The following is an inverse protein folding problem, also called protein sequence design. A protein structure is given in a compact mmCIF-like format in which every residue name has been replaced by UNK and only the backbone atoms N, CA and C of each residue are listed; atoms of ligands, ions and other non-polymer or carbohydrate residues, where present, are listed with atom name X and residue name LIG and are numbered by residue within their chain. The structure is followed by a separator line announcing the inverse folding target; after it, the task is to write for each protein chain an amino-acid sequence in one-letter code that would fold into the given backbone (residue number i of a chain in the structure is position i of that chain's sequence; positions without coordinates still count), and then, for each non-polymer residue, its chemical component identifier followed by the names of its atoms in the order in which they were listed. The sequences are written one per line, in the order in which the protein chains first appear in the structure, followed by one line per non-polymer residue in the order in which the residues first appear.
data_IF_264173758512
#
_entry.id   IF_264173758512
#
_cell.length_a   1.000
_cell.length_b   1.000
_cell.length_c   1.000
_cell.angle_alpha   90.00
_cell.angle_beta   90.00
_cell.angle_gamma   90.00
#
_symmetry.space_group_name_H-M   'P 1'
#
loop_
_entity.id
_entity.type
_entity.pdbx_description
1 polymer ?
#
# COMPACT_ATOMS: atom_id res chain seq x y z
N UNK A 1 0.45 -10.79 -29.93
CA UNK A 1 0.92 -9.44 -29.42
C UNK A 1 0.86 -9.36 -27.87
N UNK A 2 1.66 -9.59 -26.96
CA UNK A 2 3.31 -9.54 -27.35
C UNK A 2 4.05 -8.44 -26.92
N UNK A 3 3.73 -7.16 -26.00
CA UNK A 3 4.06 -5.83 -25.84
C UNK A 3 4.64 -6.38 -24.45
N UNK A 4 5.69 -5.57 -23.95
CA UNK A 4 6.21 -5.56 -23.03
C UNK A 4 5.79 -4.16 -22.85
N UNK A 5 5.50 -4.84 -21.31
CA UNK A 5 4.89 -3.66 -20.61
C UNK A 5 6.09 -2.78 -20.13
N UNK A 6 6.19 -1.32 -20.30
CA UNK A 6 7.03 -0.27 -20.23
C UNK A 6 6.07 0.64 -19.07
N UNK A 7 6.91 0.67 -17.76
CA UNK A 7 6.11 1.80 -17.49
C UNK A 7 7.01 2.89 -17.67
N UNK A 8 6.08 4.35 -17.58
CA UNK A 8 6.61 5.58 -18.21
C UNK A 8 6.73 6.49 -17.05
N UNK A 9 7.92 7.40 -16.99
CA UNK A 9 8.50 7.85 -15.62
C UNK A 9 9.00 8.98 -15.88
N UNK A 10 7.69 10.36 -15.62
CA UNK A 10 8.42 11.87 -15.86
C UNK A 10 9.69 12.12 -15.18
N UNK A 11 10.65 12.69 -15.23
CA UNK A 11 11.73 13.46 -14.13
C UNK A 11 11.99 14.71 -14.58
N UNK A 12 11.38 15.76 -13.52
CA UNK A 12 11.66 17.21 -13.47
C UNK A 12 12.71 17.69 -13.24
N UNK A 13 13.14 19.20 -12.92
CA UNK A 13 14.03 19.64 -12.07
C UNK A 13 13.15 20.57 -11.95
N UNK A 14 12.94 21.22 -10.80
CA UNK A 14 12.58 22.41 -10.08
C UNK A 14 13.17 23.95 -10.43
N UNK A 15 14.15 24.40 -10.74
CA UNK A 15 14.99 25.39 -10.89
C UNK A 15 15.27 25.65 -12.39
N UNK A 16 15.36 24.18 -13.08
CA UNK A 16 16.62 24.49 -14.49
C UNK A 16 15.77 23.24 -15.53
N UNK A 17 14.83 23.73 -16.67
CA UNK A 17 13.90 22.53 -17.30
C UNK A 17 14.74 21.63 -17.58
N UNK A 18 16.53 21.91 -17.90
CA UNK A 18 17.37 20.93 -18.61
C UNK A 18 17.92 20.12 -17.68
N UNK A 19 18.20 20.30 -16.47
CA UNK A 19 18.66 19.73 -15.28
C UNK A 19 20.15 20.28 -14.85
N UNK A 20 19.86 21.66 -15.04
CA UNK A 20 21.11 22.30 -14.61
C UNK A 20 21.97 23.27 -15.49
N UNK A 21 22.91 23.60 -14.84
CA UNK A 21 24.26 24.23 -16.05
C UNK A 21 25.15 23.20 -16.56
N UNK A 22 25.01 22.83 -17.53
CA UNK A 22 26.03 21.80 -18.40
C UNK A 22 27.60 21.31 -17.74
N UNK A 23 27.28 20.13 -17.54
CA UNK A 23 28.65 19.16 -16.70
C UNK A 23 28.26 19.49 -15.27
N UNK A 24 27.05 19.75 -14.92
CA UNK A 24 26.39 19.34 -13.56
C UNK A 24 26.71 18.08 -13.40
N UNK A 25 25.28 17.55 -12.54
CA UNK A 25 25.09 16.15 -12.15
C UNK A 25 25.02 15.45 -11.05
N UNK A 26 24.00 14.33 -11.36
CA UNK A 26 22.85 13.26 -10.65
C UNK A 26 23.26 12.13 -10.95
N UNK A 27 22.74 11.39 -9.26
CA UNK A 27 22.67 9.68 -9.84
C UNK A 27 21.39 9.46 -9.48
N UNK A 28 20.73 8.41 -10.54
CA UNK A 28 19.56 7.51 -10.62
C UNK A 28 19.46 6.14 -9.54
N UNK A 29 18.85 6.10 -8.40
CA UNK A 29 18.73 4.63 -7.99
C UNK A 29 17.31 3.70 -8.54
N UNK A 30 17.46 2.92 -9.19
CA UNK A 30 16.53 2.01 -9.08
C UNK A 30 16.22 0.46 -8.58
N UNK A 31 15.51 0.97 -7.19
CA UNK A 31 15.80 -0.42 -6.87
C UNK A 31 16.66 -0.18 -5.88
N UNK A 32 18.00 -1.27 -5.91
CA UNK A 32 18.86 -1.64 -5.42
C UNK A 32 20.01 -1.19 -6.49
N UNK A 33 20.21 -0.73 -8.04
CA UNK A 33 20.55 -0.37 -8.38
C UNK A 33 21.05 1.16 -8.52
N UNK A 34 22.21 1.31 -7.84
CA UNK A 34 22.50 3.15 -8.31
C UNK A 34 23.05 3.10 -9.44
N UNK A 35 22.84 4.36 -10.57
CA UNK A 35 23.46 4.52 -12.09
C UNK A 35 25.04 5.39 -11.51
N UNK A 36 26.08 5.27 -12.42
CA UNK A 36 27.29 6.12 -12.23
C UNK A 36 26.82 7.78 -12.37
N UNK A 37 27.90 8.51 -12.21
CA UNK A 37 27.43 10.45 -12.84
C UNK A 37 26.73 10.25 -13.69
N UNK A 38 25.42 10.72 -14.02
CA UNK A 38 24.48 11.40 -15.09
C UNK A 38 25.30 12.92 -15.37
N UNK A 39 25.84 13.39 -16.46
CA UNK A 39 26.08 14.83 -16.33
C UNK A 39 24.54 15.65 -16.92
N UNK A 40 24.79 16.73 -16.86
CA UNK A 40 23.58 17.86 -17.74
C UNK A 40 24.30 18.09 -19.17
N UNK A 41 23.91 17.81 -19.99
CA UNK A 41 24.59 18.09 -21.79
C UNK A 41 24.49 19.14 -21.80
N UNK A 42 24.79 19.51 -22.98
CA UNK A 42 24.86 20.95 -23.43
C UNK A 42 23.21 21.43 -23.87
N UNK A 43 22.81 20.82 -24.02
CA UNK A 43 21.10 20.85 -24.64
C UNK A 43 20.40 19.78 -23.68
N UNK A 44 18.73 19.58 -23.63
CA UNK A 44 17.87 19.05 -23.30
C UNK A 44 18.22 17.16 -24.14
N UNK A 45 18.26 17.58 -24.90
CA UNK A 45 18.59 16.33 -26.14
C UNK A 45 19.62 15.14 -25.19
N UNK A 46 21.00 16.67 -25.32
CA UNK A 46 21.78 15.82 -25.06
C UNK A 46 22.03 15.31 -23.47
N UNK A 47 21.14 15.68 -22.27
CA UNK A 47 21.08 15.14 -20.90
C UNK A 47 20.28 14.21 -20.93
N UNK A 48 18.93 13.79 -21.81
CA UNK A 48 17.95 13.06 -21.72
C UNK A 48 18.78 11.18 -22.72
N UNK A 49 19.83 11.26 -23.33
CA UNK A 49 21.01 10.57 -24.13
C UNK A 49 21.80 10.37 -22.57
N UNK A 50 22.27 11.14 -21.92
CA UNK A 50 22.89 10.82 -20.66
C UNK A 50 22.00 9.81 -19.66
N UNK A 51 21.12 10.08 -19.59
CA UNK A 51 19.63 9.33 -18.76
C UNK A 51 20.09 8.05 -18.96
N UNK A 52 19.16 7.91 -20.24
CA UNK A 52 19.17 6.54 -21.28
C UNK A 52 20.31 5.78 -20.78
N UNK A 53 21.31 6.41 -21.28
CA UNK A 53 23.00 5.37 -21.19
C UNK A 53 23.01 4.62 -19.59
N UNK A 54 23.04 5.85 -18.52
CA UNK A 54 22.94 5.58 -17.43
C UNK A 54 21.98 4.48 -17.06
N UNK A 55 20.79 4.38 -16.69
CA UNK A 55 20.08 3.69 -16.98
C UNK A 55 20.29 2.40 -17.75
N UNK A 56 20.71 2.00 -19.06
CA UNK A 56 20.70 1.32 -19.49
C UNK A 56 22.25 0.24 -18.99
N UNK A 57 23.06 1.36 -18.42
CA UNK A 57 24.13 0.65 -17.66
C UNK A 57 23.84 -0.31 -16.58
N UNK A 58 23.15 0.29 -15.87
CA UNK A 58 22.46 -0.82 -14.39
C UNK A 58 21.58 -1.78 -14.73
N UNK A 59 21.27 -1.77 -16.22
CA UNK A 59 20.21 -3.18 -17.00
C UNK A 59 19.24 -2.74 -16.30
N UNK A 60 18.32 -1.22 -16.57
CA UNK A 60 17.54 -0.91 -16.29
C UNK A 60 16.86 -0.20 -17.69
N UNK A 61 17.02 -0.68 -18.45
CA UNK A 61 17.27 -0.75 -20.39
C UNK A 61 15.82 0.31 -19.96
N UNK A 62 16.12 2.06 -20.54
CA UNK A 62 14.86 2.48 -20.85
C UNK A 62 15.20 4.02 -22.18
N UNK A 63 14.11 4.21 -23.19
CA UNK A 63 14.47 5.40 -24.01
C UNK A 63 14.17 6.39 -23.20
N UNK A 64 14.75 7.78 -23.66
CA UNK A 64 14.64 8.88 -23.19
C UNK A 64 14.40 9.85 -23.69
N UNK A 65 13.21 10.70 -23.53
CA UNK A 65 12.79 11.91 -24.03
C UNK A 65 12.45 12.76 -23.53
N UNK A 66 13.09 14.35 -24.35
CA UNK A 66 12.61 15.41 -23.84
C UNK A 66 11.05 15.88 -23.84
N UNK A 67 10.40 16.53 -22.96
CA UNK A 67 8.82 16.99 -23.04
C UNK A 67 9.16 18.74 -23.22
N UNK A 68 9.25 19.58 -23.82
CA UNK A 68 9.30 20.97 -23.97
C UNK A 68 7.88 21.09 -23.24
N UNK A 69 6.83 20.98 -23.89
CA UNK A 69 5.36 21.59 -22.68
C UNK A 69 4.94 21.43 -21.53
N UNK A 70 5.88 20.27 -20.97
CA UNK A 70 5.99 19.85 -19.56
C UNK A 70 7.63 20.38 -18.65
N UNK A 71 8.04 20.30 -19.73
CA UNK A 71 9.43 20.65 -19.15
C UNK A 71 10.08 19.32 -18.48
N UNK A 72 9.85 18.51 -18.37
CA UNK A 72 10.06 17.24 -18.39
C UNK A 72 10.65 15.89 -19.02
N UNK A 73 11.44 14.92 -18.82
CA UNK A 73 12.04 14.02 -19.22
C UNK A 73 11.35 12.83 -19.36
N UNK A 74 10.66 12.51 -20.67
CA UNK A 74 9.55 11.19 -20.35
C UNK A 74 10.64 9.93 -20.51
N UNK A 75 10.68 9.16 -19.97
CA UNK A 75 11.36 8.08 -19.48
C UNK A 75 10.60 6.80 -19.48
N UNK A 76 11.07 6.14 -20.52
CA UNK A 76 10.24 4.75 -21.28
C UNK A 76 11.39 3.06 -21.23
N UNK A 77 10.52 2.79 -19.83
CA UNK A 77 11.72 1.44 -19.70
C UNK A 77 11.57 0.39 -20.18
N UNK A 78 12.20 -0.28 -21.08
CA UNK A 78 11.98 -1.38 -22.10
C UNK A 78 10.86 -2.73 -21.60
N UNK A 79 11.15 -2.70 -20.22
CA UNK A 79 10.50 -3.63 -19.59
C UNK A 79 10.35 -3.22 -17.64
N UNK A 80 9.04 -3.24 -17.14
CA UNK A 80 9.05 -2.44 -15.76
C UNK A 80 9.72 -2.90 -14.29
N UNK A 81 10.54 -1.72 -14.26
CA UNK A 81 11.59 -1.86 -13.14
C UNK A 81 11.09 -2.58 -11.91
N UNK A 82 9.52 -2.47 -11.52
CA UNK A 82 9.02 -3.07 -10.28
C UNK A 82 9.80 -2.51 -9.27
N UNK A 83 10.29 -1.23 -8.93
CA UNK A 83 10.71 -0.54 -7.82
C UNK A 83 10.91 0.61 -8.04
N UNK A 84 10.83 1.49 -6.59
CA UNK A 84 10.84 2.94 -6.78
C UNK A 84 12.43 3.69 -7.29
N UNK A 85 12.08 4.37 -7.70
CA UNK A 85 13.12 5.63 -8.50
C UNK A 85 13.66 6.64 -7.68
N UNK A 86 14.25 6.72 -7.27
CA UNK A 86 14.90 7.64 -6.75
C UNK A 86 16.40 8.50 -7.62
N UNK A 87 16.53 9.85 -7.00
CA UNK A 87 16.88 11.06 -7.44
C UNK A 87 18.05 11.42 -6.56
N UNK A 88 19.29 11.47 -6.79
CA UNK A 88 20.63 12.03 -6.06
C UNK A 88 20.93 13.06 -6.64
N UNK A 89 21.52 14.02 -6.21
CA UNK A 89 22.35 15.42 -6.75
C UNK A 89 23.88 15.00 -5.96
N UNK A 90 24.93 14.72 -6.63
CA UNK A 90 26.22 15.04 -6.42
C UNK A 90 26.92 15.44 -7.35
N UNK A 91 27.18 16.87 -7.16
CA UNK A 91 28.41 17.42 -7.47
C UNK A 91 28.26 19.11 -7.37
N UNK A 92 29.53 19.91 -7.12
CA UNK A 92 29.44 21.19 -7.02
C UNK A 92 28.52 22.58 -7.96
N UNK A 93 27.94 21.80 -9.18
CA UNK A 93 27.48 22.27 -9.99
C UNK A 93 26.28 22.03 -10.14
N UNK A 94 25.32 21.62 -9.74
CA UNK A 94 23.88 20.66 -9.65
C UNK A 94 22.99 22.13 -9.23
N UNK A 95 22.64 23.37 -9.87
CA UNK A 95 22.03 24.35 -9.70
C UNK A 95 20.54 23.98 -10.34
N UNK A 96 20.50 23.22 -10.40
CA UNK A 96 18.67 22.67 -11.09
C UNK A 96 17.63 22.22 -9.94
N UNK A 97 18.01 22.20 -8.67
CA UNK A 97 17.24 21.62 -7.33
C UNK A 97 17.09 19.91 -7.65
N UNK A 98 16.20 20.08 -6.57
CA UNK A 98 16.39 18.22 -6.60
C UNK A 98 15.59 17.76 -7.36
N UNK A 99 15.72 16.38 -8.09
CA UNK A 99 14.90 16.68 -9.44
C UNK A 99 13.70 15.51 -8.83
N UNK A 100 12.12 16.04 -9.17
CA UNK A 100 11.36 15.09 -8.77
C UNK A 100 10.79 14.10 -9.86
N UNK A 101 10.19 13.31 -9.23
CA UNK A 101 10.17 11.86 -10.37
C UNK A 101 8.32 11.95 -10.19
N UNK A 102 7.76 11.81 -11.03
CA UNK A 102 6.31 11.62 -11.53
C UNK A 102 6.00 10.45 -12.37
N UNK A 103 4.85 9.65 -12.29
CA UNK A 103 4.55 9.14 -13.17
C UNK A 103 3.63 9.29 -13.89
N UNK A 104 4.07 8.81 -15.35
CA UNK A 104 3.27 8.99 -16.60
C UNK A 104 2.68 8.04 -17.36
N UNK A 105 1.58 7.34 -17.26
CA UNK A 105 1.09 6.27 -17.86
C UNK A 105 0.76 6.26 -18.99
N UNK A 106 1.54 5.66 -19.67
CA UNK A 106 0.98 5.16 -21.18
C UNK A 106 0.80 3.46 -21.47
N UNK A 107 -0.60 3.62 -21.54
CA UNK A 107 -1.44 2.45 -21.72
C UNK A 107 -2.15 1.98 -20.10
N UNK A 108 -3.24 1.51 -21.07
CA UNK A 108 -4.64 1.44 -19.75
C UNK A 108 -4.42 0.77 -18.59
N UNK A 109 -3.71 1.09 -17.63
CA UNK A 109 -3.43 0.61 -16.40
C UNK A 109 -4.44 1.07 -15.23
N UNK A 110 -5.54 0.10 -15.45
CA UNK A 110 -6.36 0.51 -14.64
C UNK A 110 -6.34 0.89 -12.80
N UNK A 111 -6.04 1.70 -12.23
CA UNK A 111 -5.89 1.98 -11.11
C UNK A 111 -7.08 1.47 -10.14
N UNK A 112 -7.39 0.39 -9.40
CA UNK A 112 -8.65 0.66 -8.26
C UNK A 112 -7.90 1.04 -7.38
N UNK A 113 -9.18 2.49 -7.17
CA UNK A 113 -8.57 3.90 -6.18
C UNK A 113 -9.53 3.07 -4.59
N UNK A 114 -8.90 2.54 -3.60
CA UNK A 114 -9.67 2.11 -2.19
C UNK A 114 -9.71 3.37 -1.31
N UNK A 115 -10.85 4.00 -1.12
CA UNK A 115 -10.74 4.60 -0.15
C UNK A 115 -11.21 4.33 1.09
N UNK A 116 -10.66 4.81 1.97
CA UNK A 116 -10.99 4.20 3.48
C UNK A 116 -11.73 5.79 4.32
N UNK A 117 -12.53 5.93 5.19
CA UNK A 117 -13.30 7.07 5.85
C UNK A 117 -12.52 7.23 6.75
N UNK A 118 -11.20 6.74 7.41
CA UNK A 118 -10.62 7.21 8.49
C UNK A 118 -8.78 6.66 7.94
N UNK A 119 -7.84 7.99 8.22
CA UNK A 119 -6.64 7.71 8.04
C UNK A 119 -5.56 6.14 7.85
N UNK A 120 -5.27 5.76 7.02
CA UNK A 120 -4.08 4.29 6.77
C UNK A 120 -5.21 3.29 6.63
N UNK A 121 -6.30 3.89 6.62
CA UNK A 121 -7.15 2.00 6.79
C UNK A 121 -7.80 1.84 8.57
N UNK A 122 -7.93 2.85 9.03
CA UNK A 122 -8.31 2.98 10.66
C UNK A 122 -7.05 2.67 11.47
N UNK A 123 -7.58 1.88 12.56
CA UNK A 123 -7.00 1.64 14.08
C UNK A 123 -6.12 0.12 13.59
N UNK A 124 -4.78 0.52 13.97
CA UNK A 124 -4.00 -0.50 13.93
C UNK A 124 -4.22 -1.56 14.90
N UNK A 125 -4.01 -2.90 14.19
CA UNK A 125 -4.96 -4.17 14.38
C UNK A 125 -6.02 -4.42 13.89
N UNK A 126 -6.95 -3.40 13.52
CA UNK A 126 -8.05 -3.92 12.86
C UNK A 126 -7.69 -4.15 11.83
N UNK A 127 -9.28 -5.28 11.17
CA UNK A 127 -8.47 -6.70 9.96
C UNK A 127 -9.92 -6.49 8.97
N UNK A 128 -9.38 -6.05 7.59
CA UNK A 128 -9.94 -6.24 6.37
C UNK A 128 -9.78 -7.45 5.28
N UNK A 129 -10.70 -7.80 4.40
CA UNK A 129 -10.57 -8.68 3.45
C UNK A 129 -10.95 -7.90 2.06
N UNK A 130 -9.73 -8.32 0.89
CA UNK A 130 -10.15 -7.82 -0.37
C UNK A 130 -10.83 -9.35 -1.19
N UNK A 131 -11.77 -8.74 -2.31
CA UNK A 131 -12.03 -10.06 -3.10
C UNK A 131 -11.11 -9.61 -4.19
N UNK A 132 -10.61 -10.60 -5.22
CA UNK A 132 -10.46 -10.13 -6.88
C UNK A 132 -10.91 -11.32 -7.53
N UNK A 133 -12.17 -10.81 -8.43
CA UNK A 133 -12.98 -11.62 -9.38
C UNK A 133 -13.73 -12.60 -8.54
N UNK A 134 -14.09 -12.28 -7.39
CA UNK A 134 -14.96 -13.68 -6.77
C UNK A 134 -14.06 -14.19 -5.29
N UNK A 135 -12.38 -14.36 -6.20
CA UNK A 135 -11.77 -15.13 -5.11
C UNK A 135 -11.19 -14.14 -3.68
N UNK A 136 -11.59 -14.79 -2.14
CA UNK A 136 -11.03 -13.93 -1.03
C UNK A 136 -9.75 -13.71 -0.48
N UNK A 137 -9.02 -12.73 -0.35
CA UNK A 137 -7.77 -12.81 0.20
C UNK A 137 -8.06 -13.97 1.37
N UNK A 138 -6.91 -13.52 2.25
CA UNK A 138 -7.15 -14.22 3.80
C UNK A 138 -7.30 -12.23 4.32
N UNK A 139 -7.60 -12.62 5.81
CA UNK A 139 -8.09 -11.29 6.75
C UNK A 139 -6.16 -10.32 6.64
N UNK A 140 -6.70 -9.33 6.22
CA UNK A 140 -5.17 -8.03 5.97
C UNK A 140 -5.73 -6.96 7.10
N UNK A 141 -4.50 -6.59 7.84
CA UNK A 141 -4.12 -6.32 9.31
C UNK A 141 -4.06 -4.94 8.87
N UNK A 142 -4.74 -4.21 9.70
CA UNK A 142 -4.22 -2.87 9.23
C UNK A 142 -2.74 -2.65 10.12
N UNK A 143 -1.96 -1.88 8.80
CA UNK A 143 -0.26 -2.15 9.84
C UNK A 143 -0.43 -0.39 11.24
N UNK A 144 0.93 -0.60 11.73
CA UNK A 144 0.89 0.76 12.20
C UNK A 144 1.20 2.05 11.54
N UNK A 145 1.53 2.10 10.27
CA UNK A 145 1.66 2.76 8.93
C UNK A 145 0.81 2.84 7.80
N UNK A 146 0.64 3.65 6.96
CA UNK A 146 0.25 3.19 5.60
C UNK A 146 1.18 2.53 4.41
N UNK A 147 2.48 2.49 4.72
CA UNK A 147 3.37 1.41 3.81
C UNK A 147 3.41 -0.23 4.48
N UNK A 148 2.85 -0.21 6.01
CA UNK A 148 3.11 -1.55 6.23
C UNK A 148 1.35 -2.36 5.82
N UNK A 149 0.52 -1.30 6.02
CA UNK A 149 -1.19 -2.14 5.44
C UNK A 149 -0.54 -2.16 3.58
N UNK A 150 -0.12 -1.05 3.08
CA UNK A 150 -0.20 -1.40 1.75
C UNK A 150 1.01 -2.88 0.99
N UNK A 151 1.52 -3.04 2.35
CA UNK A 151 2.44 -3.68 2.07
C UNK A 151 1.45 -5.50 2.56
N UNK A 152 0.71 -5.32 2.98
CA UNK A 152 -0.44 -6.77 3.72
C UNK A 152 -1.25 -6.91 2.79
N UNK A 153 -1.54 -5.32 2.13
CA UNK A 153 -2.69 -5.68 1.14
C UNK A 153 -2.35 -6.19 -0.27
N UNK A 154 -0.71 -6.03 -0.72
CA UNK A 154 -0.45 -6.46 -2.11
C UNK A 154 -0.28 -8.20 -1.28
N UNK A 155 0.53 -8.71 -0.39
CA UNK A 155 1.04 -9.94 -0.02
C UNK A 155 -0.15 -10.63 -0.29
N UNK A 156 -1.42 -10.37 0.57
CA UNK A 156 -2.26 -10.98 0.58
C UNK A 156 -3.09 -11.24 -0.60
N UNK A 157 -3.39 -10.25 -1.93
CA UNK A 157 -3.65 -10.26 -3.46
C UNK A 157 -2.49 -11.22 -3.88
N UNK A 158 -1.86 -11.43 -4.08
CA UNK A 158 -0.33 -11.84 -4.57
C UNK A 158 -0.96 -13.23 -4.19
N UNK A 159 -1.04 -13.72 -2.83
CA UNK A 159 -1.55 -14.98 -2.58
C UNK A 159 -2.49 -15.91 -3.04
N UNK A 160 -3.54 -15.06 -3.83
CA UNK A 160 -4.64 -15.63 -4.69
C UNK A 160 -4.20 -16.43 -5.58
N UNK A 161 -4.75 -17.70 -6.04
CA UNK A 161 -4.12 -18.78 -7.21
C UNK A 161 -4.42 -17.95 -8.22
N UNK A 162 -5.71 -17.14 -8.50
CA UNK A 162 -5.91 -16.23 -10.27
C UNK A 162 -4.63 -15.05 -9.86
N UNK A 163 -4.23 -14.41 -9.49
CA UNK A 163 -3.18 -13.87 -9.37
C UNK A 163 -2.08 -13.68 -9.42
N UNK A 164 -1.41 -14.88 -8.56
CA UNK A 164 0.22 -15.01 -8.21
C UNK A 164 1.09 -13.83 -7.98
N UNK A 165 2.26 -13.89 -7.39
CA UNK A 165 3.08 -12.83 -6.88
C UNK A 165 3.79 -12.28 -8.18
N UNK A 166 3.89 -10.90 -7.48
CA UNK A 166 4.68 -10.08 -8.79
C UNK A 166 3.71 -8.97 -9.81
N UNK A 167 2.23 -9.38 -9.45
CA UNK A 167 1.10 -8.99 -10.32
C UNK A 167 0.33 -7.84 -9.58
N UNK A 168 0.73 -7.63 -8.31
CA UNK A 168 0.02 -6.76 -7.35
C UNK A 168 1.49 -5.31 -7.05
N UNK A 169 0.90 -3.94 -7.40
CA UNK A 169 1.49 -2.82 -6.73
C UNK A 169 0.22 -2.18 -5.91
N UNK A 170 0.61 -1.89 -4.27
CA UNK A 170 -0.22 -1.13 -3.65
C UNK A 170 0.29 0.45 -3.13
N UNK A 171 -0.02 1.52 -3.15
CA UNK A 171 0.13 2.67 -2.74
C UNK A 171 -0.13 3.40 -2.34
N UNK A 172 0.23 4.17 -1.54
CA UNK A 172 -0.40 5.25 -0.36
C UNK A 172 -0.10 6.76 -0.72
N UNK A 173 -1.45 7.84 -1.14
CA UNK A 173 -1.62 8.60 -1.55
C UNK A 173 -2.15 9.37 -0.45
N UNK A 174 -0.89 10.52 0.25
CA UNK A 174 -1.16 11.33 1.12
C UNK A 174 -2.46 12.25 0.93
N UNK A 175 -2.22 12.99 -0.02
CA UNK A 175 -3.04 14.03 -0.37
C UNK A 175 -4.15 13.68 -0.35
N UNK A 176 -4.64 12.48 -1.25
CA UNK A 176 -6.33 11.89 -1.11
C UNK A 176 -6.53 11.10 0.02
N UNK A 177 -5.94 10.66 0.87
CA UNK A 177 -6.36 9.74 2.35
C UNK A 177 -7.12 7.98 1.43
N UNK A 178 -6.09 7.75 0.11
CA UNK A 178 -6.39 6.80 -0.60
C UNK A 178 -5.18 5.53 -0.65
N UNK A 179 -5.56 4.38 -0.80
CA UNK A 179 -4.64 3.47 -1.41
C UNK A 179 -4.82 3.05 -2.92
N UNK A 180 -4.20 2.91 -3.86
CA UNK A 180 -4.23 2.68 -5.16
C UNK A 180 -3.28 1.43 -5.20
N UNK A 181 -4.02 0.60 -5.80
CA UNK A 181 -4.01 -0.72 -6.22
C UNK A 181 -3.93 -1.21 -7.75
N UNK A 182 -2.45 -1.04 -8.00
CA UNK A 182 -2.41 -1.62 -9.74
C UNK A 182 -2.16 -2.96 -10.14
N UNK A 183 -2.51 -3.17 -10.93
CA UNK A 183 -2.58 -4.72 -11.84
C UNK A 183 -0.99 -4.51 -12.60
N UNK A 184 0.03 -5.16 -12.15
CA UNK A 184 1.36 -5.01 -12.95
C UNK A 184 1.83 -6.58 -13.36
N UNK A 185 2.83 -6.82 -14.16
CA UNK A 185 3.61 -8.54 -14.17
C UNK A 185 2.89 -8.88 -15.11
N UNK A 186 1.94 -9.99 -15.48
CA UNK A 186 1.44 -11.15 -15.80
C UNK A 186 -0.18 -10.44 -16.17
N UNK A 187 -0.51 -9.40 -15.15
CA UNK A 187 -1.79 -9.13 -14.89
C UNK A 187 -1.74 -7.62 -15.72
N UNK A 188 -0.64 -7.20 -16.21
CA UNK A 188 -1.02 -5.47 -16.14
C UNK A 188 -1.88 -5.12 -17.46
N UNK A 189 -1.78 -6.29 -18.61
CA UNK A 189 -3.24 -6.43 -19.53
C UNK A 189 -4.36 -7.02 -19.53
N UNK A 190 -4.62 -7.02 -18.05
CA UNK A 190 -6.09 -8.09 -17.78
C UNK A 190 -7.10 -7.19 -17.51
N UNK A 191 -7.85 -7.47 -17.89
CA UNK A 191 -9.79 -6.66 -18.02
C UNK A 191 -9.66 -6.62 -16.53
N UNK A 192 -10.05 -5.43 -16.38
CA UNK A 192 -10.66 -4.18 -15.30
C UNK A 192 -10.86 -5.80 -13.78
N UNK A 193 -10.17 -6.03 -13.33
CA UNK A 193 -10.86 -6.90 -12.38
C UNK A 193 -12.11 -6.28 -10.92
N UNK A 194 -12.82 -7.22 -10.89
CA UNK A 194 -13.90 -6.57 -10.05
C UNK A 194 -13.01 -6.81 -8.32
N UNK A 195 -12.39 -5.81 -7.86
CA UNK A 195 -12.26 -5.70 -6.80
C UNK A 195 -13.36 -5.42 -5.66
N UNK A 196 -13.50 -6.09 -4.95
CA UNK A 196 -14.43 -5.46 -3.44
C UNK A 196 -13.68 -5.66 -1.88
N UNK A 197 -13.80 -4.71 -1.48
CA UNK A 197 -13.60 -4.90 -0.33
C UNK A 197 -14.84 -5.72 1.19
N UNK A 198 -14.30 -6.23 1.85
CA UNK A 198 -15.25 -6.62 2.82
C UNK A 198 -14.43 -6.65 4.16
N UNK A 199 -15.12 -5.23 4.82
CA UNK A 199 -14.58 -4.88 6.00
C UNK A 199 -14.30 -6.14 6.81
N UNK A 200 -13.66 -6.78 7.79
CA UNK A 200 -13.25 -7.30 8.41
C UNK A 200 -14.62 -8.12 9.58
N UNK A 201 -14.71 -8.98 9.74
CA UNK A 201 -15.29 -9.18 11.43
C UNK A 201 -14.68 -7.95 11.98
N UNK A 202 -15.20 -6.76 13.20
CA UNK A 202 -14.70 -6.70 14.27
C UNK A 202 -15.05 -7.87 15.24
N UNK A 203 -13.63 -8.35 15.45
CA UNK A 203 -13.60 -9.19 16.86
C UNK A 203 -14.97 -8.84 17.98
N UNK A 204 -16.10 -9.32 17.86
CA UNK A 204 -17.29 -8.76 18.27
C UNK A 204 -16.85 -10.12 19.53
N UNK A 205 -16.48 -10.19 20.80
CA UNK A 205 -16.50 -10.82 21.29
C UNK A 205 -17.77 -11.76 21.88
N UNK A 206 -18.07 -12.84 21.82
CA UNK A 206 -19.59 -13.21 21.47
C UNK A 206 -20.00 -12.90 23.09
N UNK A 207 -19.60 -12.90 24.12
CA UNK A 207 -19.93 -12.89 25.50
C UNK A 207 -19.49 -11.32 25.95
N UNK A 208 -19.83 -11.39 27.27
CA UNK A 208 -19.75 -10.35 28.03
C UNK A 208 -17.94 -9.64 28.16
N UNK A 209 -17.18 -10.32 27.46
CA UNK A 209 -15.98 -9.97 27.78
C UNK A 209 -15.13 -10.62 28.96
N UNK A 210 -13.64 -11.18 29.04
CA UNK A 210 -13.14 -11.41 30.38
C UNK A 210 -13.60 -10.79 30.83
N UNK A 211 -13.02 -11.66 32.41
CA UNK A 211 -13.33 -10.82 33.85
C UNK A 211 -11.81 -11.05 34.26
N UNK A 212 -11.18 -10.19 35.09
CA UNK A 212 -10.35 -10.55 36.00
C UNK A 212 -10.26 -10.17 37.38
N UNK A 213 -9.59 -11.14 38.22
CA UNK A 213 -9.62 -10.87 39.90
C UNK A 213 -8.16 -10.94 40.09
N UNK A 214 -8.00 -10.52 40.87
CA UNK A 214 -6.33 -10.33 42.09
C UNK A 214 -6.60 -11.88 42.62
N UNK A 215 -5.63 -12.78 42.35
CA UNK A 215 -5.89 -13.86 43.15
C UNK A 215 -4.61 -14.15 44.65
N UNK A 216 -3.73 -13.24 44.41
CA UNK A 216 -2.68 -13.33 44.80
C UNK A 216 -2.11 -11.70 45.21
N UNK A 217 -2.02 -10.98 46.65
CA UNK A 217 -1.19 -9.96 46.56
C UNK A 217 0.05 -9.60 46.45
N UNK A 218 0.79 -8.65 45.35
CA UNK A 218 2.45 -8.50 45.51
C UNK A 218 2.88 -7.77 46.41
N UNK A 219 4.04 -8.82 47.22
CA UNK A 219 4.91 -8.15 48.07
C UNK A 219 6.24 -7.33 47.72
N UNK A 220 6.73 -6.54 47.66
CA UNK A 220 7.84 -6.15 46.80
C UNK A 220 9.51 -6.94 47.33
N UNK A 221 9.90 -7.54 46.34
CA UNK A 221 11.03 -8.60 46.91
C UNK A 221 10.77 -10.02 47.64
N UNK A 222 9.54 -10.26 47.68
CA UNK A 222 9.10 -11.45 48.42
C UNK A 222 8.69 -12.24 47.95
N UNK A 223 6.84 -11.58 47.68
CA UNK A 223 5.88 -12.44 46.68
C UNK A 223 5.43 -11.73 45.41
N UNK A 224 5.45 -12.42 44.14
CA UNK A 224 4.93 -12.24 42.95
C UNK A 224 3.23 -11.94 43.30
N UNK A 225 2.64 -11.16 42.50
CA UNK A 225 1.29 -11.27 42.42
C UNK A 225 0.98 -11.53 41.30
N UNK A 226 -0.03 -12.26 41.48
CA UNK A 226 -1.00 -13.29 40.62
C UNK A 226 -2.35 -12.48 40.18
N UNK A 227 -2.62 -12.47 39.10
CA UNK A 227 -3.90 -12.28 38.24
C UNK A 227 -4.72 -13.33 37.47
N UNK A 228 -5.78 -13.41 37.99
CA UNK A 228 -6.45 -14.27 36.94
C UNK A 228 -7.33 -13.59 35.95
N UNK A 229 -7.53 -14.27 34.49
CA UNK A 229 -7.74 -13.53 33.38
C UNK A 229 -8.88 -14.72 33.04
N UNK A 230 -10.15 -14.40 33.23
CA UNK A 230 -11.36 -15.57 32.38
C UNK A 230 -12.04 -15.28 31.58
N UNK A 231 -12.10 -16.10 30.36
CA UNK A 231 -12.99 -15.77 29.71
C UNK A 231 -14.80 -16.15 29.99
N UNK A 232 -15.81 -14.91 29.72
CA UNK A 232 -16.91 -15.67 30.08
C UNK A 232 -17.30 -16.18 29.19
N UNK A 233 -18.51 -16.74 28.90
CA UNK A 233 -19.69 -17.70 27.87
C UNK A 233 -18.79 -18.33 26.58
N UNK A 234 -18.12 -18.68 26.73
CA UNK A 234 -16.81 -19.61 26.03
C UNK A 234 -16.42 -19.11 24.59
N UNK A 235 -16.00 -17.71 24.80
CA UNK A 235 -16.13 -17.50 23.14
C UNK A 235 -16.02 -18.00 21.84
N UNK A 236 -16.85 -18.27 20.73
CA UNK A 236 -16.24 -18.93 19.76
C UNK A 236 -15.89 -17.82 18.55
N UNK A 237 -15.85 -16.47 18.90
CA UNK A 237 -15.35 -15.76 18.07
C UNK A 237 -14.78 -14.41 18.93
N UNK A 238 -14.40 -13.78 18.14
CA UNK A 238 -13.61 -12.29 18.91
C UNK A 238 -12.36 -12.30 19.59
N UNK A 239 -11.95 -11.21 19.72
CA UNK A 239 -10.75 -10.46 20.62
C UNK A 239 -11.50 -9.07 21.41
N UNK A 240 -10.11 -9.06 22.86
CA UNK A 240 -9.59 -8.25 23.75
C UNK A 240 -8.98 -8.18 23.95
N UNK A 241 -8.61 -6.65 24.84
CA UNK A 241 -7.09 -6.08 24.77
C UNK A 241 -7.46 -6.20 26.41
N UNK A 242 -6.10 -6.38 26.91
CA UNK A 242 -5.94 -6.07 28.50
C UNK A 242 -5.17 -4.84 28.45
N UNK A 243 -5.07 -3.97 29.42
CA UNK A 243 -4.77 -2.24 29.88
C UNK A 243 -4.53 -2.62 31.14
N UNK A 244 -3.18 -2.11 31.27
CA UNK A 244 -2.43 -1.72 32.27
C UNK A 244 -2.14 -0.31 32.65
N UNK A 245 -2.57 0.18 33.67
CA UNK A 245 -2.26 2.09 33.58
C UNK A 245 -2.79 2.95 32.73
N UNK A 246 -3.99 2.41 32.08
CA UNK A 246 -4.05 3.40 30.69
C UNK A 246 -3.53 3.06 29.87
N UNK A 247 -2.53 2.15 29.45
CA UNK A 247 -1.86 1.62 27.99
C UNK A 247 -1.96 0.08 27.74
N UNK A 248 -2.51 -0.17 26.59
CA UNK A 248 -3.21 -1.16 26.11
C UNK A 248 -2.44 -2.11 25.28
N UNK A 249 -2.77 -3.40 25.11
CA UNK A 249 -2.40 -4.22 24.38
C UNK A 249 -2.46 -4.31 22.91
N UNK A 250 -2.39 -4.59 22.14
CA UNK A 250 -2.78 -5.12 20.85
C UNK A 250 -3.64 -6.08 20.79
N UNK A 251 -5.03 -6.25 19.88
CA UNK A 251 -5.64 -7.11 20.18
C UNK A 251 -5.29 -8.45 19.89
N UNK A 252 -6.00 -9.39 21.34
CA UNK A 252 -6.13 -10.83 21.88
C UNK A 252 -6.95 -11.54 21.22
N UNK A 253 -6.88 -12.40 20.17
CA UNK A 253 -7.99 -13.61 20.11
C UNK A 253 -8.34 -14.37 21.23
N UNK A 254 -9.98 -14.77 21.12
CA UNK A 254 -10.50 -15.23 21.57
C UNK A 254 -10.13 -16.56 22.00
N UNK A 255 -9.20 -17.29 20.93
CA UNK A 255 -8.71 -18.42 21.13
C UNK A 255 -6.66 -18.08 21.06
N UNK A 256 -6.22 -17.22 21.59
CA UNK A 256 -5.01 -17.14 22.03
C UNK A 256 -4.61 -17.99 23.11
N UNK A 257 -3.03 -18.81 23.25
CA UNK A 257 -2.51 -19.29 23.94
C UNK A 257 -1.82 -18.15 24.75
N UNK A 258 -1.04 -18.93 25.65
CA UNK A 258 -0.43 -18.51 27.00
C UNK A 258 0.70 -17.53 26.31
N UNK A 259 1.44 -18.29 25.62
CA UNK A 259 2.71 -17.34 24.95
C UNK A 259 2.51 -15.69 24.19
N UNK A 260 1.06 -16.16 22.90
CA UNK A 260 0.54 -14.68 22.48
C UNK A 260 -0.21 -13.91 23.66
N UNK A 261 -0.64 -14.23 24.56
CA UNK A 261 -1.31 -13.29 25.51
C UNK A 261 0.28 -12.94 26.55
N UNK A 262 0.79 -13.66 26.60
CA UNK A 262 2.57 -13.41 27.33
C UNK A 262 3.16 -12.04 26.89
N UNK A 263 3.17 -12.52 24.91
CA UNK A 263 4.12 -11.24 24.34
C UNK A 263 2.96 -9.97 24.39
N UNK A 264 2.01 -10.34 24.08
CA UNK A 264 1.22 -8.80 24.19
C UNK A 264 1.04 -8.12 25.47
N UNK A 265 0.90 -8.86 26.92
CA UNK A 265 1.46 -8.03 27.78
C UNK A 265 2.67 -7.65 28.31
N UNK A 266 3.53 -7.92 27.56
CA UNK A 266 5.01 -7.53 27.39
C UNK A 266 5.42 -6.63 26.67
N UNK A 267 4.30 -5.83 25.40
CA UNK A 267 4.70 -4.43 24.79
C UNK A 267 4.22 -3.61 26.04
N UNK A 268 3.85 -3.77 26.89
CA UNK A 268 3.02 -2.43 27.55
C UNK A 268 4.03 -2.40 28.71
N UNK A 269 5.02 -0.82 28.48
CA UNK A 269 6.03 -0.45 29.26
C UNK A 269 6.00 -1.02 30.46
N UNK A 270 7.10 -1.00 31.57
CA UNK A 270 6.62 -1.98 32.76
C UNK A 270 6.30 -3.29 32.66
N UNK A 271 6.08 -3.83 32.16
CA UNK A 271 5.30 -5.66 32.34
C UNK A 271 6.22 -6.13 31.38
N UNK A 272 7.64 -6.29 31.23
CA UNK A 272 8.75 -6.71 30.43
C UNK A 272 8.64 -8.03 31.23
N UNK A 273 8.47 -8.33 32.20
CA UNK A 273 8.81 -9.59 33.18
C UNK A 273 7.70 -10.69 33.17
N UNK A 274 6.69 -9.81 33.24
CA UNK A 274 5.04 -10.87 33.16
C UNK A 274 5.26 -12.37 32.23
N UNK A 275 4.86 -12.97 33.26
CA UNK A 275 4.50 -14.53 32.83
C UNK A 275 3.00 -15.11 32.55
N UNK A 276 2.88 -15.96 31.84
CA UNK A 276 0.68 -16.18 31.80
C UNK A 276 0.72 -17.55 31.50
N UNK A 277 0.40 -18.43 32.22
CA UNK A 277 0.24 -19.78 32.13
C UNK A 277 -1.50 -19.88 32.32
N UNK A 278 -1.69 -21.60 32.07
CA UNK A 278 -2.97 -21.97 31.90
C UNK A 278 -3.37 -22.45 30.35
N UNK A 279 -4.80 -22.72 30.39
CA UNK A 279 -5.32 -23.64 29.19
C UNK A 279 -5.90 -22.92 28.51
N UNK A 280 -5.51 -23.24 27.00
CA UNK A 280 -5.97 -22.19 26.27
C UNK A 280 -7.71 -22.13 26.04
N UNK A 281 -8.06 -21.00 25.66
CA UNK A 281 -9.91 -20.58 26.54
C UNK A 281 -9.89 -20.21 27.81
N UNK A 282 -8.89 -20.14 28.50
CA UNK A 282 -9.14 -19.57 30.03
C UNK A 282 -9.40 -20.75 31.55
N UNK A 283 -9.17 -20.27 31.95
CA UNK A 283 -8.51 -19.45 32.78
C UNK A 283 -6.96 -18.97 32.64
N UNK A 284 -6.80 -17.89 32.65
CA UNK A 284 -5.31 -17.60 32.11
C UNK A 284 -4.66 -17.09 33.87
N UNK A 285 -3.33 -17.54 34.05
CA UNK A 285 -2.75 -17.19 35.39
C UNK A 285 -1.44 -16.25 35.07
N UNK A 286 -1.85 -14.40 35.16
CA UNK A 286 -0.81 -13.67 34.65
C UNK A 286 -0.08 -13.12 36.09
N UNK A 287 1.30 -13.42 36.31
CA UNK A 287 2.12 -13.70 37.37
C UNK A 287 3.70 -12.03 37.14
N UNK A 288 2.75 -11.50 37.88
CA UNK A 288 4.09 -10.51 38.14
C UNK A 288 5.13 -10.57 39.20
N UNK A 289 6.62 -10.52 38.42
CA UNK A 289 7.29 -10.64 39.51
C UNK A 289 7.68 -10.03 40.42
N UNK A 290 7.30 -10.85 41.79
CA UNK A 290 8.00 -10.05 42.92
C UNK A 290 8.79 -8.97 43.19
N UNK A 291 9.71 -8.22 42.52
CA UNK A 291 10.40 -7.14 42.41
C UNK A 291 9.18 -5.55 41.50
N UNK A 292 7.98 -6.32 41.28
CA UNK A 292 7.18 -4.89 41.08
C UNK A 292 6.07 -4.84 42.41
N UNK A 293 6.34 -5.96 43.48
CA UNK A 293 5.23 -6.16 44.46
C UNK A 293 3.55 -5.33 44.08
N UNK A 294 3.33 -4.99 44.78
CA UNK A 294 1.35 -5.04 44.10
C UNK A 294 1.38 -3.94 43.35
N UNK A 295 0.97 -4.15 42.26
CA UNK A 295 0.41 -4.00 41.03
C UNK A 295 -0.91 -3.39 40.51
N UNK A 296 -1.42 -2.31 39.63
CA UNK A 296 -2.99 -2.15 39.74
C UNK A 296 -3.45 -2.98 39.09
N UNK A 297 -4.45 -3.68 39.34
CA UNK A 297 -5.23 -5.09 38.42
C UNK A 297 -5.22 -4.42 36.86
N UNK A 298 -5.56 -5.21 36.21
CA UNK A 298 -5.50 -5.06 34.96
C UNK A 298 -7.03 -5.03 34.74
N UNK A 299 -7.20 -4.25 33.52
CA UNK A 299 -8.52 -4.17 32.72
C UNK A 299 -8.55 -5.10 31.25
N UNK A 300 -9.91 -5.71 31.31
CA UNK A 300 -10.50 -6.26 30.02
C UNK A 300 -11.58 -5.63 29.85
N UNK A 301 -11.38 -5.10 28.13
CA UNK A 301 -12.41 -4.52 27.49
C UNK A 301 -12.38 -5.71 26.06
N UNK A 302 -13.78 -6.25 26.10
CA UNK A 302 -14.09 -7.14 25.20
C UNK A 302 -14.75 -5.91 23.60
N UNK A 303 -14.34 -6.30 22.64
CA UNK A 303 -15.28 -5.29 21.99
C UNK A 303 -16.37 -6.12 21.20
N UNK A 304 -17.26 -5.55 20.92
CA UNK A 304 -18.73 -5.89 21.00
C UNK A 304 -19.52 -5.74 19.49
N UNK A 305 -18.44 -4.25 18.82
CA UNK A 305 -19.22 -3.68 17.83
C UNK A 305 -18.43 -3.85 16.98
N UNK A 306 -18.60 -3.48 15.28
CA UNK A 306 -18.18 -3.36 14.10
C UNK A 306 -16.90 -2.60 14.08
N UNK A 307 -16.16 -2.71 13.03
CA UNK A 307 -15.30 -1.97 12.22
C UNK A 307 -15.95 -0.51 12.22
N UNK A 308 -15.74 0.70 13.32
CA UNK A 308 -16.51 1.92 12.58
C UNK A 308 -16.20 2.66 11.35
N UNK A 309 -14.86 2.26 10.58
CA UNK A 309 -13.95 2.55 9.38
C UNK A 309 -15.63 2.54 8.91
N UNK A 310 -16.30 4.09 8.50
CA UNK A 310 -17.14 4.01 7.45
C UNK A 310 -16.76 3.61 5.95
N UNK A 311 -17.76 3.32 5.18
CA UNK A 311 -18.35 3.23 3.92
C UNK A 311 -16.55 3.61 3.06
N UNK A 312 -16.21 2.17 2.93
CA UNK A 312 -15.17 1.60 1.85
C UNK A 312 -15.84 1.62 0.31
N UNK A 313 -15.44 2.79 -0.21
CA UNK A 313 -15.93 3.06 -1.69
C UNK A 313 -14.60 2.15 -2.86
N UNK A 314 -15.02 1.72 -3.61
CA UNK A 314 -13.44 0.90 -4.61
C UNK A 314 -14.61 1.85 -5.81
N UNK A 315 -13.60 3.43 -6.06
CA UNK A 315 -13.81 3.32 -7.44
C UNK A 315 -13.64 2.93 -8.41
N UNK A 316 -14.15 1.92 -9.25
CA UNK A 316 -13.58 1.51 -10.51
C UNK A 316 -12.70 2.43 -11.20
N UNK A 317 -11.66 2.07 -11.90
CA UNK A 317 -11.03 3.37 -12.80
C UNK A 317 -12.03 3.85 -13.01
N UNK A 318 -11.68 5.61 -13.14
CA UNK A 318 -12.31 6.27 -14.36
C UNK A 318 -11.82 5.59 -15.88
N UNK A 319 -12.78 5.16 -16.28
CA UNK A 319 -13.05 4.67 -18.12
C UNK A 319 -12.58 6.63 -18.22
N UNK A 320 -11.58 7.32 -17.61
CA UNK A 320 -10.74 8.09 -19.24
C UNK A 320 -10.75 7.75 -20.27
N UNK A 321 -11.80 8.23 -20.79
CA UNK A 321 -12.37 8.68 -22.41
C UNK A 321 -11.34 9.28 -22.51
N UNK A 322 -9.88 8.85 -22.75
CA UNK A 322 -8.89 9.67 -22.98
C UNK A 322 -9.58 9.74 -24.69
N UNK A 323 -10.13 11.11 -25.06
CA UNK A 323 -10.55 11.47 -26.31
C UNK A 323 -8.51 11.51 -27.24
N UNK A 324 -8.18 10.92 -27.86
CA UNK A 324 -7.12 11.32 -28.44
C UNK A 324 -7.19 12.63 -29.11
N UNK A 325 -6.15 13.53 -28.81
CA UNK A 325 -6.60 14.83 -29.83
C UNK A 325 -6.31 14.72 -30.78
N UNK A 326 -6.59 15.22 -31.77
CA UNK A 326 -6.66 15.27 -33.28
C UNK A 326 -5.68 14.75 -33.79
N UNK A 327 -4.38 15.03 -33.65
CA UNK A 327 -3.01 14.14 -34.27
C UNK A 327 -3.07 13.02 -34.48
N UNK A 328 -3.96 11.96 -33.42
CA UNK A 328 -4.07 10.36 -33.16
C UNK A 328 -4.66 9.92 -34.33
N UNK A 329 -6.00 10.46 -34.97
CA UNK A 329 -7.02 10.10 -35.50
C UNK A 329 -7.02 10.36 -37.08
N UNK A 330 -7.59 9.44 -37.75
CA UNK A 330 -7.68 9.26 -39.38
C UNK A 330 -9.15 9.76 -39.44
N UNK A 331 -9.36 10.95 -39.46
CA UNK A 331 -10.78 10.91 -40.29
C UNK A 331 -11.12 11.24 -41.85
N UNK A 332 -11.87 10.34 -42.16
CA UNK A 332 -12.13 9.69 -43.38
C UNK A 332 -14.05 9.91 -43.71
N UNK A 333 -14.39 10.37 -44.67
CA UNK A 333 -15.39 10.38 -44.68
C UNK A 333 -16.65 9.35 -46.06
N UNK A 334 -17.87 9.51 -46.31
CA UNK A 334 -18.30 8.26 -46.98
C UNK A 334 -20.09 9.00 -47.46
N UNK A 335 -20.04 9.32 -48.74
CA UNK A 335 -21.51 9.59 -48.88
C UNK A 335 -22.57 8.41 -48.95
N UNK A 336 -23.23 8.43 -48.14
CA UNK A 336 -24.39 7.48 -48.10
C UNK A 336 -25.77 8.14 -49.05
N UNK A 337 -26.46 7.57 -49.63
CA UNK A 337 -27.58 8.47 -50.05
C UNK A 337 -28.96 7.47 -49.10
N UNK A 338 -30.21 8.14 -48.64
CA UNK A 338 -31.49 7.74 -48.31
C UNK A 338 -32.37 6.96 -49.76
N UNK A 339 -33.25 5.87 -48.62
CA UNK A 339 -33.97 5.32 -50.10
C UNK A 339 -35.05 6.65 -51.05
N UNK A 340 -34.61 7.56 -50.83
CA UNK A 340 -35.33 9.02 -51.51
C UNK A 340 -34.65 9.66 -52.42
N UNK A 341 -33.06 8.95 -52.49
CA UNK A 341 -31.65 9.74 -53.11
C UNK A 341 -31.14 10.90 -52.74
N UNK A 342 -31.18 11.48 -51.15
CA UNK A 342 -30.89 12.27 -50.58
C UNK A 342 -29.63 12.29 -50.14
N UNK A 343 -28.52 13.12 -50.53
CA UNK A 343 -27.14 12.55 -49.89
C UNK A 343 -26.66 13.22 -48.43
N UNK A 344 -26.48 11.93 -47.61
CA UNK A 344 -25.46 12.88 -46.31
C UNK A 344 -23.98 12.08 -46.37
N UNK A 345 -23.54 13.03 -45.64
CA UNK A 345 -22.10 12.63 -45.40
C UNK A 345 -21.46 11.88 -43.89
N UNK A 346 -21.29 10.86 -44.14
CA UNK A 346 -20.93 10.02 -42.83
C UNK A 346 -19.80 10.27 -42.71
N UNK A 347 -18.48 10.57 -41.44
CA UNK A 347 -17.77 11.01 -40.74
C UNK A 347 -17.45 9.47 -40.04
N UNK A 348 -16.49 9.03 -40.07
CA UNK A 348 -15.40 8.13 -39.72
C UNK A 348 -14.22 8.52 -39.20
N UNK A 349 -14.38 8.39 -37.46
CA UNK A 349 -13.35 8.76 -37.01
C UNK A 349 -11.99 7.18 -36.51
N UNK A 350 -11.17 6.75 -37.01
CA UNK A 350 -10.57 5.78 -37.10
C UNK A 350 -9.23 6.38 -35.98
N UNK A 351 -8.91 5.66 -34.65
CA UNK A 351 -7.94 5.52 -33.99
C UNK A 351 -7.10 4.91 -34.15
N UNK A 352 -5.56 5.36 -33.91
CA UNK A 352 -4.71 4.23 -34.43
C UNK A 352 -3.80 3.83 -33.03
N UNK A 353 -4.68 2.76 -32.13
CA UNK A 353 -3.68 1.92 -31.03
C UNK A 353 -2.35 1.33 -31.41
#
# INVERSE_FOLDING_TARGET
YGGTDTQNQTLAFDTAPGGGTQGGGFTITVGNKSTGAILVGADENATAANIANALNAVGATAGVTWNGVTSTYDIAFTSDPGQVIQVHPFAAAFDGGAGTVGNREMGATSAHILTFGVANGGAQGGVFRLSYNGQNTGWIAVGADSAVTAANMRVALENLSNVGAGNIAVNWNDSSQQYEIRLQGALATADIPTITLTAGPSEGYDATGPTIVETTPGVTGTTSEEQTITLVGPPTKGSFVLSYNGVQTNLIPYNANNAAIETALREIPGLSGVTVAGVVGGPFTVTFPNSMGNVNMLTATAFTTGFTGGVANIVPPAVDVYYPTDQQSIITAQEVFDSHGNKETIYYRFFKY
#
